data_IF_379865312882
#
_entry.id   IF_379865312882
#
_cell.length_a   1.000
_cell.length_b   1.000
_cell.length_c   1.000
_cell.angle_alpha   90.00
_cell.angle_beta   90.00
_cell.angle_gamma   90.00
#
_symmetry.space_group_name_H-M   'P 1'
#
loop_
_entity.id
_entity.type
_entity.pdbx_description
1 polymer ?
#
# COMPACT_ATOMS: atom_id res chain seq x y z
N UNK A 1 9.37 -3.81 -15.62
CA UNK A 1 10.15 -2.40 -15.67
C UNK A 1 9.41 -1.08 -15.06
N UNK A 2 8.27 -1.34 -14.12
CA UNK A 2 7.92 -0.01 -14.22
C UNK A 2 8.59 0.96 -12.83
N UNK A 3 8.76 1.74 -12.41
CA UNK A 3 9.29 2.25 -11.23
C UNK A 3 8.26 2.38 -10.22
N UNK A 4 8.95 1.69 -9.08
CA UNK A 4 8.04 1.59 -7.90
C UNK A 4 8.67 2.40 -6.76
N UNK A 5 7.71 3.32 -6.10
CA UNK A 5 7.47 3.98 -5.18
C UNK A 5 6.63 3.26 -3.87
N UNK A 6 7.13 3.26 -2.94
CA UNK A 6 6.65 2.85 -1.76
C UNK A 6 6.04 4.19 -0.89
N UNK A 7 5.10 3.85 -0.44
CA UNK A 7 4.51 5.06 0.93
C UNK A 7 4.32 4.08 1.99
N UNK A 8 5.31 4.53 3.64
CA UNK A 8 5.07 3.50 4.42
C UNK A 8 5.80 4.30 5.77
N UNK A 9 5.24 3.94 6.90
CA UNK A 9 5.29 4.86 7.93
C UNK A 9 6.56 4.05 8.90
N UNK A 10 7.43 5.15 9.17
CA UNK A 10 9.03 5.48 9.71
C UNK A 10 9.78 4.88 8.76
N UNK A 11 11.20 4.79 9.01
CA UNK A 11 12.28 5.18 8.55
C UNK A 11 12.68 3.25 8.20
N UNK A 12 12.76 2.69 9.25
CA UNK A 12 12.98 1.41 9.04
C UNK A 12 12.07 0.83 8.24
N UNK A 13 10.59 0.88 7.85
CA UNK A 13 10.18 0.30 6.90
C UNK A 13 10.94 0.85 5.69
N UNK A 14 10.66 2.24 5.41
CA UNK A 14 11.05 2.63 3.87
C UNK A 14 12.48 2.11 4.05
N UNK A 15 13.09 2.15 4.47
CA UNK A 15 14.43 1.26 4.64
C UNK A 15 14.07 -0.06 3.60
N UNK A 16 13.77 -0.58 4.47
CA UNK A 16 13.23 -1.97 4.10
C UNK A 16 12.62 -2.15 3.01
N UNK A 17 11.54 -1.36 2.59
CA UNK A 17 11.18 -1.44 1.18
C UNK A 17 12.19 -1.59 -0.10
N UNK A 18 13.36 -0.05 0.40
CA UNK A 18 14.08 0.35 -1.12
C UNK A 18 15.29 -1.07 -0.68
N UNK A 19 16.01 -1.38 0.18
CA UNK A 19 16.80 -2.37 0.28
C UNK A 19 16.60 -3.58 -0.37
N UNK A 20 15.22 -4.35 0.37
CA UNK A 20 15.23 -5.84 0.34
C UNK A 20 14.17 -5.68 -0.73
N UNK A 21 13.15 -5.14 -0.58
CA UNK A 21 11.82 -5.38 -1.46
C UNK A 21 12.10 -4.48 -3.26
N UNK A 22 13.33 -4.09 -3.06
CA UNK A 22 13.88 -3.24 -4.12
C UNK A 22 12.91 -2.27 -5.02
N UNK A 23 12.26 -1.57 -4.45
CA UNK A 23 11.66 -0.32 -4.85
C UNK A 23 12.56 0.94 -4.88
N UNK A 24 12.41 1.77 -5.81
CA UNK A 24 13.27 2.52 -6.13
C UNK A 24 13.25 4.11 -5.22
N UNK A 25 12.33 4.08 -4.53
CA UNK A 25 12.08 4.73 -3.45
C UNK A 25 10.82 4.80 -2.43
N UNK A 26 11.16 5.14 -1.46
CA UNK A 26 10.16 5.00 -0.10
C UNK A 26 9.89 6.70 0.96
N UNK A 27 9.00 6.72 0.56
CA UNK A 27 8.50 8.36 1.54
C UNK A 27 7.55 8.12 2.82
N UNK A 28 8.75 8.11 3.37
CA UNK A 28 8.05 8.03 5.11
C UNK A 28 6.87 9.14 5.58
N UNK A 29 5.45 8.12 5.47
CA UNK A 29 4.68 9.76 5.92
C UNK A 29 4.41 9.97 7.00
N UNK A 30 4.88 9.23 7.57
CA UNK A 30 4.84 9.86 9.20
C UNK A 30 5.94 11.56 9.26
N UNK A 31 7.07 11.79 8.99
CA UNK A 31 8.08 12.21 8.65
C UNK A 31 8.41 12.86 7.68
N UNK A 32 8.22 12.81 6.27
CA UNK A 32 7.87 13.65 5.42
C UNK A 32 6.21 14.12 4.78
N UNK A 33 6.43 15.20 3.73
CA UNK A 33 5.35 15.64 3.13
C UNK A 33 5.18 14.64 1.78
N UNK A 34 3.86 13.65 2.25
CA UNK A 34 3.86 13.06 0.82
C UNK A 34 3.43 13.66 -0.61
N UNK A 35 2.54 15.09 -0.74
CA UNK A 35 2.42 15.76 -1.64
C UNK A 35 4.05 16.23 -2.44
N UNK A 36 4.82 17.05 -1.43
CA UNK A 36 6.38 17.53 -2.10
C UNK A 36 7.37 16.30 -2.39
N UNK A 37 7.16 15.23 -1.66
CA UNK A 37 8.11 13.80 -2.30
C UNK A 37 7.09 13.06 -3.69
N UNK A 38 6.10 13.49 -4.06
CA UNK A 38 5.39 12.43 -4.91
C UNK A 38 5.76 13.18 -5.95
N UNK A 39 5.75 15.05 -5.65
CA UNK A 39 6.31 15.76 -6.69
C UNK A 39 8.08 15.79 -7.48
N UNK A 40 8.44 15.41 -6.34
CA UNK A 40 10.09 14.86 -6.90
C UNK A 40 10.21 13.82 -7.51
N UNK A 41 9.88 12.64 -6.85
CA UNK A 41 9.77 11.27 -7.34
C UNK A 41 8.80 11.05 -8.52
N UNK A 42 7.66 11.58 -9.06
CA UNK A 42 6.81 11.18 -10.06
C UNK A 42 6.72 12.97 -10.87
N UNK A 43 7.86 13.33 -11.36
CA UNK A 43 7.11 14.68 -11.75
C UNK A 43 6.10 14.78 -12.98
N UNK A 44 6.09 13.74 -13.76
CA UNK A 44 5.31 13.19 -14.59
C UNK A 44 4.27 12.88 -14.33
N UNK A 45 3.76 12.28 -12.67
CA UNK A 45 2.44 12.01 -12.42
C UNK A 45 2.77 10.22 -12.21
N UNK A 46 1.87 9.86 -11.16
CA UNK A 46 1.70 8.41 -10.81
C UNK A 46 0.73 7.84 -12.01
N UNK A 47 1.39 6.85 -12.88
CA UNK A 47 0.16 6.15 -13.61
C UNK A 47 -0.90 4.67 -12.81
N UNK A 48 0.00 4.43 -11.92
CA UNK A 48 -0.77 3.43 -10.88
C UNK A 48 -0.61 3.39 -9.61
N UNK A 49 -1.76 4.02 -8.56
CA UNK A 49 -1.43 3.94 -7.11
C UNK A 49 -2.55 3.06 -6.54
N UNK A 50 -1.48 2.31 -6.05
CA UNK A 50 -2.11 1.15 -4.99
C UNK A 50 -2.67 1.18 -3.97
N UNK A 51 -4.00 1.24 -3.74
CA UNK A 51 -4.27 1.74 -2.48
C UNK A 51 -4.77 1.03 -1.80
N UNK A 52 -4.06 0.16 -0.26
CA UNK A 52 -4.82 -0.54 0.86
C UNK A 52 -5.25 0.45 1.91
N UNK A 53 -4.71 1.52 1.80
CA UNK A 53 -4.74 2.82 3.52
C UNK A 53 -6.07 3.40 3.34
N UNK A 54 -6.27 4.16 2.41
CA UNK A 54 -7.05 5.35 1.88
C UNK A 54 -6.77 6.84 2.66
N UNK A 55 -7.78 7.36 3.44
CA UNK A 55 -7.46 8.38 4.21
C UNK A 55 -6.73 9.49 3.49
N UNK A 56 -6.18 10.27 4.64
CA UNK A 56 -5.31 11.65 4.03
C UNK A 56 -4.25 11.18 2.93
N UNK A 57 -3.47 9.59 2.43
CA UNK A 57 -2.79 9.34 1.71
C UNK A 57 -3.36 9.48 0.59
N UNK A 58 -4.48 8.89 0.40
CA UNK A 58 -5.28 8.68 -0.73
C UNK A 58 -5.91 10.13 -1.39
N UNK A 59 -6.22 10.97 -0.60
CA UNK A 59 -6.85 12.07 -0.61
C UNK A 59 -5.38 13.81 -1.31
N UNK A 60 -4.58 12.94 -1.02
CA UNK A 60 -3.11 13.63 -1.20
C UNK A 60 -3.12 13.33 -2.99
N UNK A 61 -2.85 11.96 -2.77
CA UNK A 61 -2.79 11.22 -4.49
C UNK A 61 -3.81 12.06 -5.01
N UNK A 62 -5.31 12.14 -4.92
CA UNK A 62 -6.23 12.71 -6.03
C UNK A 62 -6.04 14.12 -6.02
N UNK A 63 -6.37 14.43 -5.22
CA UNK A 63 -6.32 16.12 -4.96
C UNK A 63 -5.47 16.92 -4.71
N UNK A 64 -3.93 16.45 -4.84
CA UNK A 64 -2.61 17.31 -5.03
C UNK A 64 -2.45 17.08 -6.80
N UNK A 65 -3.06 16.11 -7.38
CA UNK A 65 -2.70 16.06 -8.96
C UNK A 65 -1.45 15.37 -9.40
N UNK A 66 -1.37 14.09 -8.42
CA UNK A 66 -0.32 13.15 -8.55
C UNK A 66 -0.61 12.54 -9.57
N UNK A 67 -1.50 12.04 -9.64
CA UNK A 67 -1.73 11.18 -11.09
C UNK A 67 -1.72 11.67 -12.39
N UNK A 68 -1.08 10.88 -13.25
CA UNK A 68 -0.73 11.08 -14.89
C UNK A 68 -1.87 11.07 -15.71
N UNK A 69 -2.20 11.40 -16.50
CA UNK A 69 -2.85 11.37 -17.88
C UNK A 69 -3.43 9.57 -17.51
N UNK A 70 -4.83 9.62 -17.32
CA UNK A 70 -5.24 8.32 -17.68
C UNK A 70 -4.45 7.66 -16.50
N UNK A 71 -3.94 7.95 -15.28
CA UNK A 71 -3.98 7.56 -14.41
C UNK A 71 -5.29 6.34 -13.41
N UNK A 72 -4.28 5.38 -12.62
CA UNK A 72 -5.23 4.63 -12.34
C UNK A 72 -5.12 4.72 -10.21
N UNK A 73 -5.98 5.07 -9.52
CA UNK A 73 -6.08 4.11 -8.24
C UNK A 73 -6.92 3.05 -8.40
N UNK A 74 -5.88 1.78 -8.01
CA UNK A 74 -6.70 0.44 -7.65
C UNK A 74 -7.05 0.51 -6.41
N UNK A 75 -7.81 0.66 -6.10
CA UNK A 75 -8.60 0.79 -4.51
C UNK A 75 -8.72 -0.72 -3.71
N UNK A 76 -7.40 -1.16 -3.09
CA UNK A 76 -7.73 -2.89 -2.28
C UNK A 76 -8.56 -2.34 -0.60
N UNK A 77 -8.10 -1.68 -0.39
CA UNK A 77 -8.67 -1.20 1.11
C UNK A 77 -8.66 0.13 1.70
N UNK A 78 -8.72 0.05 2.93
CA UNK A 78 -9.15 1.09 3.20
C UNK A 78 -9.13 1.45 4.97
N UNK A 79 -7.70 0.73 5.31
CA UNK A 79 -7.37 0.68 6.87
C UNK A 79 -7.63 1.91 7.47
N UNK A 80 -6.80 3.24 7.15
CA UNK A 80 -6.93 4.50 8.04
C UNK A 80 -8.53 4.39 8.55
N UNK A 81 -9.43 3.71 8.06
CA UNK A 81 -11.11 4.30 8.53
C UNK A 81 -11.39 3.92 9.11
N UNK A 82 -11.27 2.39 9.25
CA UNK A 82 -11.51 0.89 10.12
C UNK A 82 -12.19 1.26 11.43
N UNK A 83 -11.58 2.55 12.10
CA UNK A 83 -11.53 2.36 13.50
C UNK A 83 -12.47 4.18 13.55
N UNK A 84 -12.70 4.30 12.59
CA UNK A 84 -13.76 5.99 12.07
C UNK A 84 -15.19 5.82 13.02
N UNK A 85 -15.49 6.29 13.34
CA UNK A 85 -16.93 6.49 14.03
C UNK A 85 -17.79 6.69 13.06
N UNK A 86 -17.82 7.45 12.12
CA UNK A 86 -18.41 8.19 11.04
C UNK A 86 -17.32 8.49 9.72
N UNK A 87 -18.27 7.81 8.75
CA UNK A 87 -17.37 7.97 7.39
C UNK A 87 -17.10 9.06 7.20
N UNK A 88 -15.96 9.30 6.94
CA UNK A 88 -14.58 10.69 6.42
C UNK A 88 -15.26 11.33 4.93
N UNK A 89 -15.36 12.23 4.87
CA UNK A 89 -15.60 13.06 3.51
C UNK A 89 -14.57 12.47 2.53
N UNK A 90 -15.10 12.32 1.44
CA UNK A 90 -14.64 11.74 0.11
C UNK A 90 -13.60 12.90 -0.68
N UNK A 91 -12.60 12.61 -1.15
CA UNK A 91 -11.64 13.44 -1.77
C UNK A 91 -12.39 14.04 -2.69
N UNK A 92 -11.91 15.74 -3.14
CA UNK A 92 -12.54 16.34 -4.44
C UNK A 92 -12.05 15.89 -5.42
N UNK A 93 -12.78 15.09 -6.15
CA UNK A 93 -12.69 14.23 -7.73
C UNK A 93 -12.16 15.35 -8.82
N UNK A 94 -12.56 16.59 -8.38
CA UNK A 94 -12.07 17.82 -9.67
C UNK A 94 -10.38 17.46 -10.68
N UNK A 95 -9.72 17.23 -9.55
CA UNK A 95 -8.45 16.80 -10.10
C UNK A 95 -8.27 15.31 -10.97
N UNK A 96 -9.11 14.30 -10.26
CA UNK A 96 -9.40 13.09 -10.93
C UNK A 96 -9.82 13.27 -12.90
N UNK A 97 -11.39 14.13 -12.78
CA UNK A 97 -11.42 14.40 -13.71
C UNK A 97 -10.68 15.21 -14.70
N UNK A 98 -9.60 16.07 -14.38
CA UNK A 98 -8.98 16.72 -15.14
C UNK A 98 -7.68 15.96 -16.25
N UNK A 99 -7.29 15.27 -15.17
CA UNK A 99 -6.34 13.87 -15.48
C UNK A 99 -7.26 12.35 -16.23
N UNK A 100 -9.03 12.84 -16.34
CA UNK A 100 -8.96 11.33 -16.55
C UNK A 100 -8.61 10.40 -16.15
N UNK A 101 -8.75 10.55 -14.60
CA UNK A 101 -8.22 9.23 -14.18
C UNK A 101 -8.87 8.61 -13.86
N UNK A 102 -9.24 7.07 -13.03
CA UNK A 102 -9.88 6.14 -12.69
C UNK A 102 -9.66 5.74 -11.66
N UNK A 103 -11.07 5.47 -10.88
CA UNK A 103 -10.41 4.56 -9.33
C UNK A 103 -11.49 2.94 -9.73
N UNK A 104 -10.51 2.43 -9.65
CA UNK A 104 -11.17 0.66 -9.89
C UNK A 104 -10.81 0.33 -8.67
N UNK A 105 -11.77 -0.31 -8.00
CA UNK A 105 -12.42 -1.45 -6.30
C UNK A 105 -11.72 -2.70 -6.88
N UNK A 106 -11.25 -3.34 -6.16
CA UNK A 106 -10.18 -4.60 -6.58
C UNK A 106 -10.88 -5.48 -5.19
N UNK A 107 -11.24 -6.89 -5.55
CA UNK A 107 -11.55 -7.53 -4.28
C UNK A 107 -10.65 -8.69 -4.86
N UNK A 108 -10.15 -9.36 -4.13
CA UNK A 108 -8.86 -10.10 -4.26
C UNK A 108 -10.43 -11.75 -5.03
N UNK A 109 -11.17 -11.79 -4.30
CA UNK A 109 -12.00 -12.90 -4.72
C UNK A 109 -12.49 -12.89 -6.38
N UNK A 110 -12.58 -11.65 -6.45
CA UNK A 110 -13.05 -11.57 -8.08
C UNK A 110 -11.94 -12.36 -9.18
N UNK A 111 -10.88 -12.62 -8.52
CA UNK A 111 -9.92 -13.58 -9.64
C UNK A 111 -9.12 -14.26 -8.92
N UNK A 112 -10.14 -15.76 -8.18
CA UNK A 112 -9.55 -16.70 -7.27
C UNK A 112 -9.85 -17.70 -8.85
N UNK A 113 -10.02 -17.84 -9.58
CA UNK A 113 -10.23 -18.51 -10.97
C UNK A 113 -8.93 -18.21 -11.88
N UNK A 114 -7.79 -17.00 -11.39
CA UNK A 114 -6.63 -16.78 -12.32
C UNK A 114 -5.62 -16.98 -10.76
N UNK A 115 -6.00 -17.44 -9.64
CA UNK A 115 -5.00 -18.25 -8.32
C UNK A 115 -4.04 -19.25 -9.04
N UNK A 116 -4.22 -20.11 -9.68
CA UNK A 116 -3.19 -20.84 -10.50
C UNK A 116 -1.94 -20.13 -11.13
N UNK A 117 -2.70 -18.91 -12.27
CA UNK A 117 -1.84 -18.52 -12.85
C UNK A 117 -1.10 -17.40 -12.21
N UNK A 118 -1.28 -17.06 -10.95
CA UNK A 118 -0.51 -16.14 -9.73
C UNK A 118 0.58 -17.29 -9.16
N UNK A 119 0.29 -18.36 -8.68
CA UNK A 119 1.10 -19.13 -7.95
C UNK A 119 1.82 -19.77 -9.28
N UNK A 120 2.31 -20.37 -10.36
CA UNK A 120 2.74 -20.61 -11.10
C UNK A 120 4.19 -19.63 -11.15
N UNK A 121 3.37 -18.72 -11.13
CA UNK A 121 4.47 -16.96 -11.47
C UNK A 121 5.15 -16.97 -9.78
N UNK A 122 4.24 -16.92 -9.02
CA UNK A 122 4.65 -16.33 -7.49
C UNK A 122 5.85 -17.23 -7.21
N UNK A 123 5.53 -18.31 -7.35
CA UNK A 123 6.26 -19.70 -6.10
C UNK A 123 7.71 -19.75 -6.85
N UNK A 124 8.22 -19.64 -7.93
CA UNK A 124 9.66 -19.47 -8.82
C UNK A 124 10.20 -18.51 -8.16
N UNK A 125 9.60 -17.21 -8.07
CA UNK A 125 10.22 -15.87 -7.18
C UNK A 125 10.33 -16.07 -5.75
N UNK A 126 9.80 -16.48 -5.37
CA UNK A 126 9.69 -16.87 -3.86
C UNK A 126 10.80 -17.59 -3.81
N UNK A 127 10.90 -19.03 -4.03
CA UNK A 127 12.10 -20.22 -4.06
C UNK A 127 13.29 -19.65 -4.62
N UNK A 128 13.73 -18.84 -5.83
CA UNK A 128 14.79 -17.77 -5.72
C UNK A 128 15.19 -16.73 -4.88
N UNK A 129 14.22 -16.40 -3.70
CA UNK A 129 14.67 -15.03 -3.17
C UNK A 129 14.33 -13.87 -3.77
N UNK A 130 13.73 -14.14 -5.07
CA UNK A 130 13.42 -13.00 -5.78
C UNK A 130 12.09 -12.11 -5.19
N UNK A 131 11.00 -12.50 -4.87
CA UNK A 131 10.21 -12.19 -3.71
C UNK A 131 10.61 -11.76 -2.57
N UNK A 132 10.93 -10.56 -2.11
CA UNK A 132 11.46 -10.78 -0.28
C UNK A 132 9.98 -10.43 0.32
N UNK A 133 10.01 -10.78 1.30
CA UNK A 133 9.03 -10.93 2.50
C UNK A 133 9.39 -10.37 3.88
N UNK A 134 9.01 -10.16 4.70
CA UNK A 134 8.62 -9.88 6.14
C UNK A 134 7.43 -10.50 7.03
N UNK A 135 8.22 -11.25 7.79
CA UNK A 135 6.72 -11.56 9.15
C UNK A 135 6.77 -10.90 10.51
N UNK A 136 5.98 -10.53 10.97
CA UNK A 136 5.96 -10.23 12.50
C UNK A 136 4.48 -11.10 13.14
N UNK A 137 5.89 -12.02 13.19
CA UNK A 137 5.13 -13.26 13.94
C UNK A 137 5.10 -12.83 15.82
N UNK A 138 4.20 -13.55 16.45
CA UNK A 138 4.00 -13.76 17.94
C UNK A 138 3.45 -15.21 17.64
N UNK A 139 3.99 -16.18 19.02
CA UNK A 139 3.29 -17.47 19.28
C UNK A 139 2.30 -17.16 20.26
N UNK A 140 1.50 -18.10 20.24
CA UNK A 140 0.40 -18.25 21.19
C UNK A 140 -0.80 -17.49 20.75
N UNK A 141 -1.98 -18.14 20.67
CA UNK A 141 -3.45 -17.43 20.74
C UNK A 141 -3.48 -16.34 21.80
N UNK A 142 -3.07 -16.57 22.75
CA UNK A 142 -3.34 -15.09 24.13
C UNK A 142 -2.92 -14.12 23.84
N UNK A 143 -1.85 -13.93 22.70
CA UNK A 143 -1.32 -12.59 21.52
C UNK A 143 -1.91 -12.16 20.82
N UNK A 144 -2.95 -12.91 19.81
CA UNK A 144 -3.80 -12.08 18.80
C UNK A 144 -4.59 -11.26 18.85
N UNK A 145 -5.14 -10.47 19.80
CA UNK A 145 -5.84 -9.52 20.15
C UNK A 145 -4.91 -8.22 20.48
N UNK A 146 -3.46 -8.51 21.01
CA UNK A 146 -2.25 -7.46 21.04
C UNK A 146 -2.06 -7.26 19.86
N UNK A 147 -1.50 -8.36 19.13
CA UNK A 147 -0.85 -8.34 17.49
C UNK A 147 -2.39 -7.59 16.52
N UNK A 148 -3.11 -7.82 16.77
CA UNK A 148 -3.95 -7.09 16.09
C UNK A 148 -3.88 -5.64 16.09
N UNK A 149 -4.53 -5.44 18.10
CA UNK A 149 -4.18 -4.03 17.91
C UNK A 149 -3.03 -3.18 17.52
N UNK A 150 -1.82 -3.77 17.49
CA UNK A 150 -0.30 -3.35 17.04
C UNK A 150 -0.91 -3.26 15.48
N UNK A 151 -1.24 -4.14 14.93
CA UNK A 151 -1.45 -3.92 13.23
C UNK A 151 -2.31 -2.31 12.74
N UNK A 152 -3.26 -2.53 13.66
CA UNK A 152 -4.43 -1.45 13.68
C UNK A 152 -4.06 -0.59 13.74
N UNK A 153 -2.57 0.27 14.49
CA UNK A 153 -1.89 1.38 14.86
C UNK A 153 -0.81 1.63 13.74
N UNK A 154 -0.43 0.62 12.64
CA UNK A 154 -0.02 0.69 11.67
C UNK A 154 2.06 0.21 12.26
N UNK A 155 2.01 -0.34 13.54
CA UNK A 155 3.20 -0.94 14.38
C UNK A 155 3.61 -1.98 14.03
N UNK A 156 3.05 -3.12 13.28
CA UNK A 156 3.79 -3.62 13.03
C UNK A 156 4.73 -3.59 11.36
N UNK A 157 5.28 -4.72 11.33
CA UNK A 157 6.96 -4.94 10.75
C UNK A 157 6.55 -6.38 9.83
N UNK A 158 6.14 -6.32 8.67
CA UNK A 158 5.25 -7.12 8.07
C UNK A 158 4.28 -7.55 7.85
N UNK A 159 4.21 -8.80 7.34
CA UNK A 159 2.89 -10.28 7.97
C UNK A 159 3.16 -10.23 9.03
N UNK A 160 1.36 -9.86 9.58
CA UNK A 160 1.46 -9.95 10.86
C UNK A 160 0.85 -11.58 11.26
N UNK A 161 1.43 -12.25 11.96
CA UNK A 161 1.23 -13.43 12.01
C UNK A 161 1.07 -14.19 13.49
N UNK A 162 0.04 -15.11 13.71
CA UNK A 162 0.52 -15.70 15.60
C UNK A 162 0.34 -16.89 14.49
N UNK A 163 1.69 -17.69 15.39
CA UNK A 163 1.78 -18.97 15.37
C UNK A 163 1.07 -19.48 16.55
N UNK A 164 0.50 -20.78 16.10
CA UNK A 164 -0.64 -21.58 17.13
C UNK A 164 0.80 -22.72 17.88
N UNK A 165 0.60 -23.09 18.86
CA UNK A 165 1.52 -23.99 19.37
C UNK A 165 1.39 -25.02 19.07
#
# INVERSE_FOLDING_TARGET
GARAVGIAGGPKKCDWTVRHARFDACIDYKNESVDERLRELAPRGVDIYFDNTGGDILNTVVMGRHLAMHGRVILCGLIAQYNLKDAPRGPNLGPLMACRGKILPMVVYDYEDRREEFLRTAIPWFESGQLAYCEDIVTGLEHAAAQFCKLMRGENFGKTLVRMA
#
